data_IF_168888819666
#
_entry.id   IF_168888819666
#
_cell.length_a   1.000
_cell.length_b   1.000
_cell.length_c   1.000
_cell.angle_alpha   90.00
_cell.angle_beta   90.00
_cell.angle_gamma   90.00
#
_symmetry.space_group_name_H-M   'P 1'
#
loop_
_entity.id
_entity.type
_entity.pdbx_description
1 polymer ?
#
# COMPACT_ATOMS: atom_id res chain seq x y z
N UNK A 1 38.79 -5.06 -21.96
CA UNK A 1 37.61 -4.51 -21.53
C UNK A 1 36.71 -5.84 -20.45
N UNK A 2 37.32 -6.04 -19.37
CA UNK A 2 37.30 -7.57 -18.92
C UNK A 2 35.82 -7.13 -18.26
N UNK A 3 34.83 -8.04 -19.10
CA UNK A 3 33.58 -8.25 -18.85
C UNK A 3 33.32 -8.24 -16.89
N UNK A 4 32.58 -6.79 -16.45
CA UNK A 4 33.37 -6.94 -14.95
C UNK A 4 31.60 -7.51 -14.79
N UNK A 5 31.17 -8.66 -14.35
CA UNK A 5 30.54 -9.63 -13.77
C UNK A 5 30.38 -8.60 -12.62
N UNK A 6 29.48 -7.95 -12.16
CA UNK A 6 28.98 -7.83 -10.82
C UNK A 6 29.77 -8.49 -9.73
N UNK A 7 30.62 -8.23 -9.54
CA UNK A 7 31.33 -8.95 -7.73
C UNK A 7 29.79 -9.06 -6.98
N UNK A 8 29.52 -9.70 -7.67
CA UNK A 8 27.90 -10.12 -5.73
C UNK A 8 28.52 -10.43 -5.01
N UNK A 9 28.07 -9.23 -3.65
CA UNK A 9 28.17 -9.35 -2.59
C UNK A 9 27.39 -10.52 -2.64
N UNK A 10 28.50 -11.69 -2.39
CA UNK A 10 27.32 -12.82 -1.58
C UNK A 10 26.99 -13.07 -0.58
N UNK A 11 27.52 -11.96 0.27
CA UNK A 11 26.82 -12.04 2.12
C UNK A 11 25.36 -11.63 1.64
N UNK A 12 25.14 -10.59 0.97
CA UNK A 12 24.42 -9.74 0.59
C UNK A 12 22.95 -9.75 -0.19
N UNK A 13 21.55 -10.18 0.56
CA UNK A 13 21.06 -10.22 -0.73
C UNK A 13 19.74 -9.25 -0.57
N UNK A 14 19.68 -8.58 -2.18
CA UNK A 14 18.67 -7.40 -2.29
C UNK A 14 17.22 -8.26 -2.02
N UNK A 15 16.45 -7.56 -1.30
CA UNK A 15 14.57 -7.70 -1.52
C UNK A 15 13.92 -6.91 -1.68
N UNK A 16 13.22 -6.98 -2.41
CA UNK A 16 12.32 -6.01 -3.14
C UNK A 16 10.66 -6.27 -2.93
N UNK A 17 9.72 -5.55 -2.64
CA UNK A 17 8.56 -5.78 -2.02
C UNK A 17 7.79 -4.52 -2.47
N UNK A 18 7.10 -4.91 -3.42
CA UNK A 18 5.81 -3.90 -4.06
C UNK A 18 4.17 -3.83 -3.48
N UNK A 19 3.67 -3.18 -2.78
CA UNK A 19 2.25 -3.13 -2.44
C UNK A 19 1.41 -2.74 -3.74
N UNK A 20 0.54 -2.61 -4.57
CA UNK A 20 -0.11 -2.46 -5.22
C UNK A 20 -1.07 -2.41 -5.46
N UNK A 21 -2.16 -1.39 -5.35
CA UNK A 21 -3.70 -0.81 -5.87
C UNK A 21 -4.24 -1.89 -6.50
N UNK A 22 -5.58 -2.58 -6.03
CA UNK A 22 -6.38 -3.55 -7.22
C UNK A 22 -7.57 -2.10 -7.68
N UNK A 23 -7.11 -2.45 -9.30
CA UNK A 23 -8.44 -1.31 -9.85
C UNK A 23 -9.84 -1.75 -9.36
N UNK A 24 -10.76 -0.83 -9.29
CA UNK A 24 -12.14 -1.34 -8.82
C UNK A 24 -12.66 -1.59 -9.64
N UNK A 25 -13.35 -3.20 -8.66
CA UNK A 25 -14.26 -4.25 -9.08
C UNK A 25 -15.25 -3.94 -9.79
N UNK A 26 -16.17 -2.46 -9.39
CA UNK A 26 -17.08 -1.58 -9.94
C UNK A 26 -17.00 0.17 -9.48
N UNK A 27 -17.89 0.91 -10.63
CA UNK A 27 -18.24 2.04 -10.65
C UNK A 27 -17.96 2.58 -9.09
N UNK A 28 -16.18 3.28 -8.79
CA UNK A 28 -15.86 3.99 -7.30
C UNK A 28 -16.34 5.55 -7.96
N UNK A 29 -17.46 6.35 -7.25
CA UNK A 29 -17.67 7.70 -6.93
C UNK A 29 -16.06 8.62 -6.41
N UNK A 30 -15.42 8.21 -5.74
CA UNK A 30 -13.72 9.17 -5.95
C UNK A 30 -13.30 9.02 -6.96
N UNK A 31 -12.82 7.73 -7.90
CA UNK A 31 -12.36 7.85 -9.10
C UNK A 31 -13.57 8.34 -9.99
N UNK A 32 -14.16 8.60 -10.32
CA UNK A 32 -15.25 9.55 -10.73
C UNK A 32 -14.56 11.28 -10.72
N UNK A 33 -14.69 11.08 -9.70
CA UNK A 33 -14.64 13.12 -8.88
C UNK A 33 -12.77 13.21 -8.97
N UNK A 34 -11.92 12.04 -8.81
CA UNK A 34 -10.72 12.45 -9.36
C UNK A 34 -10.37 12.84 -10.78
N UNK A 35 -11.48 11.81 -11.81
CA UNK A 35 -11.52 11.92 -13.07
C UNK A 35 -12.13 13.28 -13.43
N UNK A 36 -13.19 13.69 -13.31
CA UNK A 36 -13.62 15.51 -13.02
C UNK A 36 -12.80 16.17 -12.62
N UNK A 37 -12.14 16.22 -11.53
CA UNK A 37 -11.64 17.40 -11.20
C UNK A 37 -10.25 17.52 -11.53
N UNK A 38 -9.75 16.23 -12.35
CA UNK A 38 -8.19 16.45 -13.57
C UNK A 38 -8.36 15.82 -14.91
N UNK A 39 -9.21 16.97 -15.69
CA UNK A 39 -9.07 17.12 -16.86
C UNK A 39 -7.98 16.75 -18.08
N UNK A 40 -7.23 15.62 -17.66
CA UNK A 40 -5.88 15.30 -18.65
C UNK A 40 -5.56 13.65 -18.69
N UNK A 41 -4.54 13.68 -19.26
CA UNK A 41 -4.04 12.56 -19.98
C UNK A 41 -2.97 12.33 -18.54
N UNK A 42 -3.79 10.68 -18.04
CA UNK A 42 -3.48 10.25 -16.71
C UNK A 42 -4.44 9.35 -16.53
N UNK A 43 -3.53 8.40 -15.21
CA UNK A 43 -4.66 7.37 -14.39
C UNK A 43 -5.70 8.47 -13.33
N UNK A 44 -6.80 7.89 -13.45
CA UNK A 44 -7.76 8.46 -12.84
C UNK A 44 -8.32 7.56 -11.78
N UNK A 45 -7.27 7.55 -10.87
CA UNK A 45 -8.06 6.60 -9.79
C UNK A 45 -7.69 7.30 -8.57
N UNK A 46 -8.74 6.89 -7.42
CA UNK A 46 -8.66 7.66 -6.19
C UNK A 46 -7.80 6.72 -5.56
N UNK A 47 -6.96 7.51 -4.27
CA UNK A 47 -6.13 6.60 -3.65
C UNK A 47 -6.31 5.50 -3.27
N UNK A 48 -7.31 4.74 -2.95
CA UNK A 48 -7.50 3.55 -2.69
C UNK A 48 -7.67 2.49 -3.67
N UNK A 49 -7.82 2.89 -5.44
CA UNK A 49 -7.64 2.18 -6.12
C UNK A 49 -6.45 2.18 -7.19
N UNK A 50 -5.25 2.93 -6.75
CA UNK A 50 -4.15 3.78 -7.49
C UNK A 50 -3.21 4.10 -6.84
N UNK A 51 -2.63 3.59 -5.94
CA UNK A 51 -1.24 3.85 -5.04
C UNK A 51 -0.89 2.80 -5.06
N UNK A 52 0.92 3.02 -5.19
CA UNK A 52 1.77 1.91 -5.33
C UNK A 52 2.92 2.15 -3.99
N UNK A 53 3.12 1.36 -3.20
CA UNK A 53 4.38 1.39 -2.22
C UNK A 53 5.42 -0.01 -2.92
N UNK A 54 6.52 0.73 -2.44
CA UNK A 54 7.25 0.00 -3.11
C UNK A 54 8.67 0.17 -1.67
N UNK A 55 9.44 -0.69 -1.75
CA UNK A 55 10.66 -0.55 -0.38
C UNK A 55 11.54 -1.88 -0.69
N UNK A 56 13.02 -1.33 -0.81
CA UNK A 56 14.11 -2.55 -0.98
C UNK A 56 14.54 -2.49 0.77
N UNK A 57 15.40 -4.06 0.71
CA UNK A 57 16.48 -4.01 2.30
C UNK A 57 16.79 -5.12 1.54
N UNK A 58 18.01 -5.64 2.55
CA UNK A 58 19.11 -5.96 1.95
C UNK A 58 18.91 -7.67 3.54
N UNK A 59 19.11 -8.49 2.95
CA UNK A 59 19.29 -9.64 3.82
C UNK A 59 20.80 -10.29 4.05
N UNK A 60 21.27 -10.73 5.04
CA UNK A 60 22.37 -11.56 4.97
C UNK A 60 22.38 -12.98 5.22
N UNK A 61 23.06 -13.95 5.12
CA UNK A 61 23.63 -15.11 5.69
C UNK A 61 23.17 -15.40 7.30
N UNK A 62 22.62 -16.98 7.78
CA UNK A 62 21.50 -17.38 6.73
C UNK A 62 20.34 -16.34 6.54
N UNK A 63 19.92 -16.76 4.86
CA UNK A 63 19.16 -16.04 4.78
C UNK A 63 17.89 -16.25 5.07
N UNK A 64 16.82 -15.20 5.50
CA UNK A 64 15.77 -15.47 6.06
C UNK A 64 15.31 -16.43 5.00
N UNK A 65 14.07 -17.28 5.22
CA UNK A 65 13.10 -18.00 4.83
C UNK A 65 11.53 -16.73 4.24
N UNK A 66 11.30 -17.65 3.18
CA UNK A 66 10.25 -16.76 2.53
C UNK A 66 9.18 -17.20 2.29
N UNK A 67 7.77 -16.75 3.44
CA UNK A 67 7.34 -18.03 4.27
C UNK A 67 5.66 -16.69 4.15
N UNK A 68 5.31 -16.71 2.64
CA UNK A 68 4.51 -15.39 2.15
C UNK A 68 3.20 -16.00 3.18
N UNK A 69 2.34 -17.39 3.36
CA UNK A 69 1.85 -17.82 4.48
C UNK A 69 1.27 -17.18 5.50
N UNK A 70 2.43 -17.01 5.99
CA UNK A 70 2.40 -16.70 7.16
C UNK A 70 2.98 -15.22 7.50
N UNK A 71 4.24 -14.73 6.56
CA UNK A 71 4.27 -13.33 6.44
C UNK A 71 2.73 -12.48 6.44
N UNK A 72 2.02 -13.05 5.45
CA UNK A 72 0.48 -12.56 5.02
C UNK A 72 -0.38 -12.91 5.76
N UNK A 73 -0.56 -13.37 7.03
CA UNK A 73 -1.62 -13.84 8.16
C UNK A 73 -2.85 -12.84 8.71
N UNK A 74 -2.07 -11.64 8.76
CA UNK A 74 -3.04 -11.01 8.88
C UNK A 74 -3.10 -9.66 8.20
N UNK A 75 -5.02 -9.58 7.35
CA UNK A 75 -4.84 -8.17 6.58
C UNK A 75 -4.85 -7.33 6.72
N UNK A 76 -3.98 -6.71 5.70
CA UNK A 76 -3.05 -5.73 5.41
C UNK A 76 -2.03 -5.09 6.22
N UNK A 77 -1.22 -5.76 6.41
CA UNK A 77 0.17 -6.26 7.12
C UNK A 77 0.84 -7.40 6.49
N UNK A 78 1.87 -6.98 6.26
CA UNK A 78 3.21 -7.96 6.07
C UNK A 78 4.59 -7.73 7.34
N UNK A 79 4.76 -9.11 7.08
CA UNK A 79 5.94 -9.72 8.42
C UNK A 79 6.83 -9.39 7.19
N UNK A 80 7.87 -8.51 7.41
CA UNK A 80 9.52 -8.55 6.80
C UNK A 80 10.25 -8.99 7.74
N UNK A 81 11.21 -9.80 7.25
CA UNK A 81 12.63 -10.18 7.66
C UNK A 81 14.21 -9.57 7.31
N UNK A 82 14.16 -8.79 7.93
CA UNK A 82 15.46 -8.10 7.47
C UNK A 82 17.10 -8.54 7.86
N UNK A 83 16.79 -9.73 8.38
CA UNK A 83 18.41 -10.57 9.43
C UNK A 83 18.46 -10.06 10.31
N UNK A 84 18.05 -8.90 10.74
CA UNK A 84 18.24 -7.89 12.01
C UNK A 84 17.21 -7.86 12.49
N UNK A 85 16.17 -7.71 12.23
CA UNK A 85 14.81 -6.75 12.72
C UNK A 85 13.47 -7.49 11.86
N UNK A 86 12.60 -7.74 13.06
CA UNK A 86 11.04 -8.48 11.94
C UNK A 86 10.30 -6.72 11.95
N UNK A 87 9.84 -6.48 10.96
CA UNK A 87 9.35 -5.34 10.90
C UNK A 87 7.36 -5.64 9.95
N UNK A 88 6.82 -5.44 11.22
CA UNK A 88 5.60 -5.42 10.45
C UNK A 88 4.82 -4.02 10.04
N UNK A 89 4.96 -4.16 8.18
CA UNK A 89 4.34 -3.28 7.57
C UNK A 89 2.72 -3.23 7.33
N UNK A 90 1.80 -2.23 7.72
CA UNK A 90 1.00 -1.73 7.71
C UNK A 90 0.48 -0.88 6.30
N UNK A 91 -0.33 -1.02 5.55
CA UNK A 91 -0.95 0.03 4.25
C UNK A 91 -2.50 -0.10 4.74
N UNK A 92 -3.36 1.09 5.27
CA UNK A 92 -4.36 1.41 4.87
C UNK A 92 -4.74 2.75 4.37
N UNK A 93 -5.64 2.98 3.58
CA UNK A 93 -6.35 4.12 2.98
C UNK A 93 -7.17 4.18 3.65
N UNK A 94 -7.40 5.40 4.39
CA UNK A 94 -8.75 5.79 5.17
C UNK A 94 -9.06 6.91 3.66
N UNK A 95 -10.79 7.46 3.84
CA UNK A 95 -11.02 8.64 4.08
C UNK A 95 -10.92 9.67 5.10
N UNK A 96 -10.92 10.71 4.62
CA UNK A 96 -10.90 11.84 5.65
C UNK A 96 -12.50 11.82 6.33
N UNK A 97 -12.97 11.71 7.53
CA UNK A 97 -14.15 11.86 7.69
C UNK A 97 -14.12 13.29 7.98
N UNK A 98 -14.57 14.32 7.12
CA UNK A 98 -15.21 15.33 7.22
C UNK A 98 -16.51 15.23 7.96
N UNK A 99 -16.22 15.51 9.02
CA UNK A 99 -17.60 16.09 10.00
C UNK A 99 -18.07 16.47 9.81
N UNK A 100 -19.07 16.54 8.93
CA UNK A 100 -20.40 16.94 9.13
C UNK A 100 -21.28 16.60 10.37
N UNK A 101 -21.19 17.67 11.09
CA UNK A 101 -22.18 17.58 12.30
C UNK A 101 -23.37 16.91 11.77
N UNK A 102 -24.01 15.94 12.58
CA UNK A 102 -25.33 15.05 12.32
C UNK A 102 -26.24 16.01 12.96
N UNK A 103 -26.45 17.09 12.44
CA UNK A 103 -27.32 18.01 12.36
C UNK A 103 -28.86 16.83 11.97
N UNK A 104 -28.99 16.82 13.01
CA UNK A 104 -30.14 15.36 13.62
C UNK A 104 -31.41 17.09 13.55
N UNK A 105 -31.99 17.69 12.70
CA UNK A 105 -32.63 18.58 12.53
C UNK A 105 -34.16 17.55 12.61
N UNK A 106 -34.66 17.35 14.32
CA UNK A 106 -36.34 16.87 14.02
C UNK A 106 -36.76 18.16 15.40
N UNK A 107 -36.88 19.21 14.52
CA UNK A 107 -37.56 19.92 14.98
C UNK A 107 -38.65 20.10 14.80
N UNK A 108 -40.00 19.69 15.74
CA UNK A 108 -41.00 20.22 15.74
C UNK A 108 -42.14 19.14 16.33
N UNK A 109 -43.79 19.67 16.69
CA UNK A 109 -43.74 20.81 17.52
C UNK A 109 -44.47 20.86 18.65
N UNK A 110 -44.92 21.65 19.67
CA UNK A 110 -46.02 22.10 20.52
C UNK A 110 -47.65 21.36 20.42
N UNK A 111 -47.51 19.99 21.89
CA UNK A 111 -48.68 20.38 22.19
C UNK A 111 -48.77 19.47 23.59
#
# INVERSE_FOLDING_TARGET
>A
MVNMMMMSDENHRDIYVSAVAVPPPRHCPACRDVALAHPGPGPRHCLRHGFLLHTKFQVVYPFPTFQPAFQLRKDQVVLLNTSYSLVACAVAVHAADWGHPRITDTQTPQD
#
